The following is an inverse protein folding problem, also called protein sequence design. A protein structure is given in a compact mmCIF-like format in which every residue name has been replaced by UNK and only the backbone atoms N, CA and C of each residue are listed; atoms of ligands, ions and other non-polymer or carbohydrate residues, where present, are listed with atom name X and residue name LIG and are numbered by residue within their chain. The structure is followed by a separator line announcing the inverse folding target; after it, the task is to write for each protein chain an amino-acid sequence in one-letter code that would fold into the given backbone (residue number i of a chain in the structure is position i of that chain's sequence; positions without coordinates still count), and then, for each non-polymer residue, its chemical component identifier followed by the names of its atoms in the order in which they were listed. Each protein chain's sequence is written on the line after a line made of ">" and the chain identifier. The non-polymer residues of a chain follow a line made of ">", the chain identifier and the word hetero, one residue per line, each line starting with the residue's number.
data_IF_554122558117
#
_entry.id   IF_554122558117
#
_cell.length_a   1.000
_cell.length_b   1.000
_cell.length_c   1.000
_cell.angle_alpha   90.00
_cell.angle_beta   90.00
_cell.angle_gamma   90.00
#
_symmetry.space_group_name_H-M   'P 1'
#
loop_
_entity.id
_entity.type
_entity.pdbx_description
1 polymer ?
#
# COMPACT_ATOMS: atom_id res chain seq x y z
N UNK A 1 -9.19 4.49 13.57
CA UNK A 1 -8.13 3.55 14.24
C UNK A 1 -9.04 3.01 15.55
N UNK A 2 -9.08 1.87 15.57
CA UNK A 2 -9.01 1.11 17.23
C UNK A 2 -7.89 1.34 17.80
N UNK A 3 -7.33 1.61 19.06
CA UNK A 3 -6.09 1.34 19.97
C UNK A 3 -6.69 0.86 21.52
N UNK A 4 -5.36 0.19 22.05
CA UNK A 4 -5.74 0.06 23.10
C UNK A 4 -5.93 1.07 24.07
N UNK A 5 -6.88 0.97 25.15
CA UNK A 5 -7.33 1.82 26.21
C UNK A 5 -5.58 2.83 27.08
N UNK A 6 -4.46 1.80 26.92
CA UNK A 6 -3.56 2.27 27.80
C UNK A 6 -3.07 3.60 25.95
N UNK A 7 -3.30 3.95 25.16
CA UNK A 7 -3.05 4.68 24.03
C UNK A 7 -3.36 6.09 24.90
N UNK A 8 -2.74 7.12 24.67
CA UNK A 8 -2.74 8.57 24.93
C UNK A 8 -3.35 9.56 24.27
N UNK A 9 -4.65 9.90 23.69
CA UNK A 9 -5.15 10.53 22.53
C UNK A 9 -4.76 12.38 22.94
N UNK A 10 -4.16 12.58 23.95
CA UNK A 10 -3.97 13.70 24.42
C UNK A 10 -2.62 14.28 23.68
N UNK A 11 -1.03 13.42 24.02
CA UNK A 11 -0.03 13.26 23.03
C UNK A 11 -0.48 12.66 22.18
N UNK A 12 -1.38 11.61 21.40
CA UNK A 12 -1.28 11.24 20.43
C UNK A 12 -0.64 9.80 20.10
N UNK A 13 0.54 9.02 21.63
CA UNK A 13 0.97 8.19 21.45
C UNK A 13 -0.22 6.94 21.40
N UNK A 14 0.34 5.60 21.19
CA UNK A 14 -0.01 4.36 20.86
C UNK A 14 0.11 3.63 21.47
N UNK A 15 -0.12 3.00 22.28
CA UNK A 15 0.59 1.60 22.78
C UNK A 15 -0.30 0.57 22.80
N UNK A 16 0.65 -0.14 22.99
CA UNK A 16 -0.02 -1.59 23.53
C UNK A 16 -0.87 -2.75 22.51
N UNK A 17 -0.63 -2.16 21.04
CA UNK A 17 -1.58 -2.19 20.33
C UNK A 17 -0.63 -3.07 18.35
N UNK A 18 -1.42 -3.62 18.17
CA UNK A 18 -0.20 -4.16 16.56
C UNK A 18 -1.47 -3.64 16.18
N UNK A 19 -1.18 -2.46 14.79
CA UNK A 19 -1.45 -1.69 13.99
C UNK A 19 -1.45 -2.61 12.53
N UNK A 20 -2.59 -2.80 12.33
CA UNK A 20 -2.49 -3.38 10.21
C UNK A 20 -3.33 -2.43 9.56
N UNK A 21 -2.22 -2.11 8.63
CA UNK A 21 -2.89 -1.05 7.53
C UNK A 21 -2.18 -1.80 6.53
N UNK A 22 -3.51 -1.42 5.51
CA UNK A 22 -3.73 -2.00 4.07
C UNK A 22 -3.73 -0.36 2.99
N UNK A 23 -3.03 -1.06 1.64
CA UNK A 23 -3.15 0.54 0.80
C UNK A 23 -2.62 1.89 1.62
N UNK A 24 -3.42 2.83 1.32
CA UNK A 24 -3.45 3.91 1.62
C UNK A 24 -3.49 3.94 3.07
N UNK A 25 -4.01 3.41 3.99
CA UNK A 25 -4.41 3.51 5.04
C UNK A 25 -2.57 3.60 5.67
N UNK A 26 -1.81 3.25 5.34
CA UNK A 26 -0.36 3.42 5.78
C UNK A 26 0.41 4.56 5.60
N UNK A 27 -0.12 5.10 4.37
CA UNK A 27 0.19 6.47 4.12
C UNK A 27 -0.67 7.29 5.04
N UNK A 28 -1.70 7.57 5.64
CA UNK A 28 -1.98 8.24 6.26
C UNK A 28 -1.79 7.77 7.91
N UNK A 29 -1.42 7.05 8.37
CA UNK A 29 -0.43 7.08 9.56
C UNK A 29 0.67 7.26 9.78
N UNK A 30 2.11 7.10 8.70
CA UNK A 30 3.11 7.66 8.39
C UNK A 30 3.04 8.98 8.11
N UNK A 31 2.06 9.73 7.37
CA UNK A 31 1.80 11.36 6.94
C UNK A 31 1.54 11.67 8.60
N UNK A 32 0.71 11.44 9.31
CA UNK A 32 0.36 11.50 10.86
C UNK A 32 1.65 11.58 11.71
N UNK A 33 2.44 10.63 11.68
CA UNK A 33 4.00 10.38 12.33
C UNK A 33 5.14 11.68 12.08
N UNK A 34 4.59 11.50 10.74
CA UNK A 34 6.03 12.63 10.09
C UNK A 34 5.33 14.19 10.67
N UNK A 35 4.31 14.17 10.62
CA UNK A 35 3.48 15.38 11.21
C UNK A 35 3.92 15.65 12.61
N UNK A 36 4.04 14.94 13.65
CA UNK A 36 4.00 14.95 14.92
C UNK A 36 2.69 14.51 15.57
N UNK A 37 1.50 14.24 14.65
CA UNK A 37 0.21 14.03 15.03
C UNK A 37 -0.08 12.61 15.63
N UNK A 38 1.03 11.76 15.22
CA UNK A 38 0.70 10.51 15.77
C UNK A 38 1.96 10.10 16.67
N UNK A 39 2.08 9.23 17.51
CA UNK A 39 3.80 8.25 17.82
C UNK A 39 3.28 6.75 18.75
N UNK A 40 4.34 5.98 17.75
CA UNK A 40 4.65 4.75 17.53
C UNK A 40 4.86 4.12 18.95
N UNK A 41 4.47 3.87 20.09
CA UNK A 41 5.37 3.33 21.37
C UNK A 41 6.24 2.43 21.31
N UNK A 42 7.43 1.83 21.74
CA UNK A 42 7.91 0.46 21.57
C UNK A 42 7.27 -0.80 21.59
N UNK A 43 5.71 -0.51 22.55
CA UNK A 43 5.10 -1.69 22.81
C UNK A 43 4.12 -2.05 22.27
N UNK A 44 3.88 -1.00 20.26
CA UNK A 44 2.72 -1.13 19.36
C UNK A 44 3.81 -1.75 18.33
N UNK A 45 3.75 -2.72 17.95
CA UNK A 45 3.70 -2.69 16.30
C UNK A 45 2.99 -2.30 14.87
N UNK A 46 3.60 -2.17 13.87
CA UNK A 46 2.84 -1.76 12.99
C UNK A 46 3.48 -2.44 11.86
N UNK A 47 2.39 -3.19 11.53
CA UNK A 47 2.23 -4.57 10.36
C UNK A 47 1.92 -3.69 9.14
N UNK A 48 2.11 -3.59 7.97
CA UNK A 48 1.37 -3.12 6.73
C UNK A 48 1.97 -3.75 5.83
N UNK A 49 1.05 -3.58 4.65
CA UNK A 49 0.07 -4.61 3.46
C UNK A 49 0.27 -3.52 2.12
N UNK A 50 0.53 -3.54 1.09
CA UNK A 50 0.08 -3.03 -0.30
C UNK A 50 0.95 -1.57 -0.09
N UNK A 51 1.68 -0.76 0.94
CA UNK A 51 1.51 0.47 0.89
C UNK A 51 2.05 1.26 0.00
N UNK A 52 1.42 2.34 -0.61
CA UNK A 52 1.98 3.26 -1.67
C UNK A 52 3.06 4.38 -1.28
N UNK A 53 3.83 3.48 -1.03
CA UNK A 53 5.00 4.78 -0.36
C UNK A 53 5.71 6.33 -1.27
N UNK A 54 5.42 5.99 -2.42
CA UNK A 54 5.34 6.65 -3.64
C UNK A 54 4.40 7.17 -4.02
N UNK A 55 3.30 6.64 -3.39
CA UNK A 55 1.75 6.96 -4.83
C UNK A 55 1.30 5.36 -5.67
N UNK A 56 0.62 5.56 -6.25
CA UNK A 56 0.20 4.97 -7.20
C UNK A 56 -0.29 5.14 -9.05
N UNK A 57 0.27 4.32 -9.59
CA UNK A 57 0.20 5.21 -10.78
C UNK A 57 -1.19 5.48 -11.06
N UNK A 58 -2.19 4.20 -10.63
CA UNK A 58 -3.87 4.01 -10.45
C UNK A 58 -4.01 5.72 -10.43
N UNK A 59 -3.30 6.06 -9.75
CA UNK A 59 -4.17 7.87 -8.99
C UNK A 59 -3.92 8.93 -10.65
N UNK A 60 -2.58 8.06 -11.01
CA UNK A 60 -2.32 9.36 -12.31
C UNK A 60 -3.25 8.69 -13.33
N UNK A 61 -3.58 7.49 -13.91
CA UNK A 61 -4.57 7.11 -14.57
C UNK A 61 -6.01 7.78 -14.62
N UNK A 62 -6.45 7.94 -12.92
CA UNK A 62 -8.07 8.58 -13.43
C UNK A 62 -7.52 9.77 -13.20
N UNK A 63 -6.76 10.55 -13.01
CA UNK A 63 -6.43 11.94 -12.79
C UNK A 63 -6.74 12.42 -14.17
N UNK A 64 -5.81 11.53 -15.24
CA UNK A 64 -5.83 11.98 -16.68
C UNK A 64 -7.36 11.93 -17.26
N UNK A 65 -7.62 10.40 -17.36
CA UNK A 65 -9.04 10.02 -17.31
C UNK A 65 -9.76 11.47 -17.34
N UNK A 66 -9.81 11.80 -16.07
CA UNK A 66 -11.05 12.44 -15.95
C UNK A 66 -10.79 14.29 -16.27
N UNK A 67 -9.68 14.37 -16.55
CA UNK A 67 -9.33 15.66 -16.90
C UNK A 67 -9.51 15.86 -18.88
N UNK A 68 -9.93 14.21 -19.08
CA UNK A 68 -10.00 14.40 -20.53
C UNK A 68 -8.60 14.32 -21.23
N UNK A 69 -7.66 13.57 -20.90
CA UNK A 69 -6.29 13.40 -21.77
C UNK A 69 -5.77 12.46 -21.94
N UNK A 70 -7.00 11.48 -21.34
CA UNK A 70 -6.91 9.81 -22.05
C UNK A 70 -7.90 9.60 -23.06
N UNK A 71 -7.56 8.99 -24.15
CA UNK A 71 -8.54 8.89 -25.20
C UNK A 71 -8.65 7.62 -25.71
N UNK A 72 -8.31 6.40 -24.39
CA UNK A 72 -8.93 4.73 -24.31
C UNK A 72 -8.79 4.32 -23.12
N UNK A 73 -9.91 4.45 -22.53
CA UNK A 73 -9.99 3.91 -21.06
C UNK A 73 -10.93 2.79 -20.92
N UNK A 74 -10.74 1.73 -19.95
CA UNK A 74 -11.58 0.56 -20.12
C UNK A 74 -12.65 0.91 -18.67
N UNK A 75 -13.95 0.65 -19.15
CA UNK A 75 -14.95 1.31 -17.97
C UNK A 75 -14.19 0.55 -16.47
N UNK A 76 -13.90 -0.84 -16.71
CA UNK A 76 -13.96 -1.40 -15.41
C UNK A 76 -12.89 -1.24 -14.78
N UNK A 77 -12.05 -0.67 -15.20
CA UNK A 77 -10.85 0.18 -14.52
C UNK A 77 -10.90 1.21 -13.86
N UNK A 78 -11.97 2.11 -14.81
CA UNK A 78 -12.70 3.18 -13.73
C UNK A 78 -13.23 2.97 -12.56
N UNK A 79 -14.11 1.56 -13.30
CA UNK A 79 -14.89 1.49 -11.63
C UNK A 79 -14.55 1.23 -10.52
N UNK A 80 -13.01 0.42 -10.86
CA UNK A 80 -12.27 0.13 -9.79
C UNK A 80 -11.21 1.02 -8.76
N UNK A 81 -10.87 2.17 -9.67
CA UNK A 81 -10.30 3.36 -9.27
C UNK A 81 -10.97 4.21 -8.44
N UNK A 82 -12.22 4.52 -9.34
CA UNK A 82 -13.18 5.58 -8.76
C UNK A 82 -13.90 6.45 -9.71
N UNK A 83 -15.06 7.01 -9.56
CA UNK A 83 -15.33 8.15 -10.36
C UNK A 83 -15.03 9.36 -10.52
N UNK A 84 -15.29 9.64 -11.50
CA UNK A 84 -14.94 11.19 -11.85
C UNK A 84 -15.99 12.42 -11.11
N UNK A 85 -15.42 13.88 -10.71
CA UNK A 85 -13.96 14.33 -10.74
C UNK A 85 -13.57 13.43 -9.20
N UNK A 86 -11.97 12.81 -9.61
CA UNK A 86 -11.21 12.62 -8.75
C UNK A 86 -11.37 13.39 -7.19
N UNK A 87 -11.63 12.47 -6.30
CA UNK A 87 -11.55 13.22 -5.02
C UNK A 87 -9.94 13.39 -4.75
N UNK A 88 -10.32 13.90 -3.13
CA UNK A 88 -8.97 14.33 -2.58
C UNK A 88 -7.98 13.21 -2.46
N UNK A 89 -8.67 12.31 -1.96
CA UNK A 89 -7.85 11.14 -1.49
C UNK A 89 -6.85 9.95 -3.09
N UNK A 90 -8.10 10.25 -4.15
CA UNK A 90 -7.31 9.55 -5.34
C UNK A 90 -6.11 10.55 -5.82
N UNK A 91 -6.70 12.24 -5.42
CA UNK A 91 -5.15 12.84 -6.15
C UNK A 91 -4.36 12.63 -5.09
N UNK A 92 -4.08 12.12 -3.60
CA UNK A 92 -3.44 12.34 -2.56
C UNK A 92 -2.30 11.32 -3.10
N UNK A 93 -2.84 10.21 -3.84
CA UNK A 93 -1.91 9.23 -4.10
C UNK A 93 -1.31 9.16 -5.28
N UNK A 94 -1.13 10.67 -6.19
CA UNK A 94 -0.38 10.72 -7.20
C UNK A 94 1.57 10.63 -7.04
N UNK A 95 1.60 9.37 -8.23
CA UNK A 95 2.91 8.92 -8.19
C UNK A 95 4.21 9.94 -7.97
N UNK A 96 4.90 9.99 -6.74
CA UNK A 96 5.99 10.82 -6.49
C UNK A 96 6.64 11.22 -7.91
N UNK A 97 6.81 12.35 -8.05
CA UNK A 97 7.99 12.99 -9.51
C UNK A 97 7.07 13.05 -10.49
N UNK A 98 6.02 13.03 -10.54
CA UNK A 98 5.26 12.79 -11.91
C UNK A 98 4.54 14.21 -11.88
N UNK A 99 3.64 14.22 -13.25
CA UNK A 99 3.03 16.27 -13.30
C UNK A 99 1.88 16.10 -12.52
N UNK A 100 1.43 14.92 -11.56
CA UNK A 100 -0.10 15.31 -10.53
C UNK A 100 0.72 14.99 -9.53
N UNK A 101 2.17 15.12 -9.11
CA UNK A 101 2.84 15.34 -8.03
C UNK A 101 3.27 16.70 -7.57
N UNK A 102 2.80 17.50 -6.89
CA UNK A 102 3.37 18.73 -6.36
C UNK A 102 5.07 18.91 -5.60
N UNK A 103 5.49 19.59 -5.63
CA UNK A 103 6.75 19.76 -4.54
C UNK A 103 6.61 19.55 -3.24
N UNK A 104 5.03 20.16 -3.05
CA UNK A 104 4.58 19.78 -1.46
C UNK A 104 4.54 18.32 -1.20
N UNK A 105 4.24 17.68 -2.30
CA UNK A 105 3.25 16.08 -1.97
C UNK A 105 4.66 15.71 -2.03
N UNK A 106 5.14 16.15 -3.02
CA UNK A 106 6.59 14.94 -2.83
C UNK A 106 7.91 15.04 -1.66
N UNK A 107 7.72 16.30 -0.86
CA UNK A 107 8.03 16.79 0.30
C UNK A 107 7.61 15.74 1.85
N UNK A 108 6.13 15.70 1.57
CA UNK A 108 5.44 14.72 2.15
C UNK A 108 5.34 13.21 1.99
N UNK A 109 5.67 13.30 1.15
CA UNK A 109 6.24 11.62 0.38
C UNK A 109 7.81 11.44 1.34
N UNK A 110 8.13 11.99 0.94
CA UNK A 110 9.56 11.93 1.74
C UNK A 110 9.85 11.52 3.36
N UNK A 111 9.09 12.76 3.90
CA UNK A 111 8.55 12.66 5.39
C UNK A 111 7.92 11.69 5.81
N UNK A 112 6.69 11.04 5.25
CA UNK A 112 5.89 9.67 5.66
C UNK A 112 6.74 8.94 4.92
N UNK A 113 8.12 8.55 4.12
CA UNK A 113 8.99 7.52 4.01
C UNK A 113 9.70 7.08 5.41
N UNK A 114 10.18 8.14 5.61
CA UNK A 114 11.14 8.27 6.72
C UNK A 114 10.92 7.84 7.85
N UNK A 115 9.22 8.75 8.42
CA UNK A 115 8.74 8.07 9.55
C UNK A 115 7.67 6.64 9.45
N UNK A 116 7.42 5.64 8.21
CA UNK A 116 7.37 4.57 7.89
C UNK A 116 8.88 3.94 8.44
N UNK A 117 10.08 4.05 7.72
CA UNK A 117 11.06 3.04 7.67
C UNK A 117 11.34 3.00 9.13
N UNK A 118 11.16 4.02 10.14
CA UNK A 118 11.82 4.22 11.48
C UNK A 118 10.40 3.34 12.25
N UNK A 119 9.38 3.46 12.06
CA UNK A 119 8.34 2.81 13.20
C UNK A 119 7.83 1.61 12.27
N UNK A 120 8.10 0.97 11.08
CA UNK A 120 7.37 -0.25 10.06
C UNK A 120 7.95 -1.26 10.93
N UNK A 121 6.94 -2.37 11.75
CA UNK A 121 7.47 -3.65 12.24
C UNK A 121 8.22 -4.38 11.21
N UNK A 122 7.43 -4.80 9.88
CA UNK A 122 7.06 -5.70 9.32
C UNK A 122 5.94 -5.39 8.04
N UNK A 123 6.26 -5.95 6.87
CA UNK A 123 5.63 -5.38 5.58
C UNK A 123 5.31 -6.17 4.69
N UNK A 124 4.27 -6.80 4.21
CA UNK A 124 3.61 -6.85 2.96
C UNK A 124 3.59 -6.33 1.51
N UNK A 125 4.74 -6.70 0.62
CA UNK A 125 4.82 -5.95 -0.54
C UNK A 125 4.41 -7.25 -1.73
N UNK A 126 3.88 -6.87 -3.01
CA UNK A 126 3.60 -8.04 -3.71
C UNK A 126 4.44 -7.57 -5.23
N UNK A 127 5.27 -8.26 -6.02
CA UNK A 127 6.18 -8.16 -7.05
C UNK A 127 4.73 -8.67 -8.58
N UNK A 128 4.03 -9.47 -7.97
CA UNK A 128 3.10 -9.79 -9.01
C UNK A 128 1.93 -9.50 -8.35
N UNK A 129 0.76 -9.27 -9.64
CA UNK A 129 -0.59 -9.10 -9.23
C UNK A 129 -1.55 -10.31 -9.71
N UNK A 130 -1.05 -11.58 -10.05
CA UNK A 130 -1.51 -13.45 -10.13
C UNK A 130 -2.70 -13.61 -8.83
N UNK A 131 -2.27 -12.89 -7.80
CA UNK A 131 -3.46 -13.31 -6.91
C UNK A 131 -4.04 -14.60 -6.85
N UNK A 132 -4.91 -15.04 -5.78
CA UNK A 132 -5.59 -16.24 -5.34
C UNK A 132 -6.42 -16.17 -6.46
N UNK A 133 -6.61 -17.80 -7.29
CA UNK A 133 -7.72 -17.98 -8.06
C UNK A 133 -9.39 -17.49 -7.33
N UNK A 134 -9.63 -16.15 -7.29
CA UNK A 134 -10.94 -15.33 -7.29
C UNK A 134 -11.56 -14.44 -8.40
N UNK A 135 -12.58 -14.06 -8.08
CA UNK A 135 -13.46 -13.17 -9.58
C UNK A 135 -12.36 -12.11 -9.61
N UNK A 136 -12.33 -11.58 -8.29
CA UNK A 136 -11.57 -10.52 -8.36
C UNK A 136 -10.21 -10.79 -8.60
N UNK A 137 -9.58 -11.52 -9.05
CA UNK A 137 -8.59 -11.78 -10.02
C UNK A 137 -7.80 -11.20 -10.85
N UNK A 138 -9.14 -11.68 -11.72
CA UNK A 138 -8.96 -10.47 -13.26
C UNK A 138 -9.21 -9.33 -13.37
N UNK A 139 -9.91 -8.46 -12.15
CA UNK A 139 -9.86 -7.25 -12.44
C UNK A 139 -8.30 -6.79 -12.18
N UNK A 140 -7.73 -6.80 -11.20
CA UNK A 140 -6.42 -6.69 -11.01
C UNK A 140 -5.21 -7.14 -11.99
N UNK A 141 -5.63 -8.55 -12.63
CA UNK A 141 -4.76 -8.94 -13.55
C UNK A 141 -4.51 -7.64 -14.66
N UNK A 142 -6.39 -7.23 -14.80
CA UNK A 142 -6.48 -6.13 -15.91
C UNK A 142 -5.81 -4.63 -15.58
N UNK A 143 -5.83 -4.62 -13.86
CA UNK A 143 -5.13 -3.55 -13.78
C UNK A 143 -3.72 -3.43 -13.85
N UNK A 144 -3.30 -4.36 -13.67
CA UNK A 144 -1.71 -5.08 -13.61
C UNK A 144 -1.28 -4.22 -15.09
N UNK A 145 -1.72 -5.12 -15.99
CA UNK A 145 -1.39 -5.01 -17.35
C UNK A 145 -1.95 -3.57 -18.35
N UNK A 146 -3.05 -3.04 -17.89
CA UNK A 146 -3.42 -1.68 -18.43
C UNK A 146 -2.89 -0.72 -17.73
N UNK A 147 -2.73 -0.61 -16.34
CA UNK A 147 -2.13 1.01 -15.67
C UNK A 147 -0.56 0.99 -16.08
N UNK A 148 -0.09 2.48 -16.25
CA UNK A 148 1.04 3.13 -17.03
C UNK A 148 1.82 2.45 -15.90
N UNK A 149 2.15 1.45 -15.16
CA UNK A 149 2.73 1.35 -13.64
C UNK A 149 4.57 1.22 -14.78
N UNK A 150 5.70 1.70 -13.79
CA UNK A 150 6.91 2.05 -14.42
C UNK A 150 7.59 0.77 -14.10
N UNK A 151 6.75 -0.17 -13.64
CA UNK A 151 7.47 -2.14 -13.75
C UNK A 151 6.19 -2.74 -13.59
N UNK A 152 6.73 -4.07 -14.06
CA UNK A 152 5.81 -5.17 -14.59
C UNK A 152 5.78 -5.66 -13.34
N UNK A 153 6.16 -5.77 -11.70
CA UNK A 153 5.96 -5.53 -10.85
C UNK A 153 5.35 -5.02 -9.89
N UNK A 154 3.59 -5.63 -9.95
CA UNK A 154 2.98 -4.64 -9.15
C UNK A 154 2.05 -5.65 -8.63
N UNK A 155 0.92 -4.55 -7.80
CA UNK A 155 0.14 -5.96 -7.30
C UNK A 155 -1.19 -5.47 -7.79
N UNK A 156 -1.17 -5.02 -9.14
CA UNK A 156 -2.29 -4.37 -9.72
C UNK A 156 -2.57 -2.80 -9.21
N UNK A 157 -2.32 -2.54 -8.36
CA UNK A 157 -2.73 -1.17 -8.53
C UNK A 157 -1.16 -0.23 -7.78
N UNK A 158 -0.74 -0.52 -6.75
CA UNK A 158 0.60 -0.36 -6.01
C UNK A 158 1.89 -1.13 -6.48
N UNK A 159 3.10 -0.49 -7.05
CA UNK A 159 4.08 -1.34 -7.58
C UNK A 159 5.14 -1.54 -6.14
N UNK A 160 5.51 -2.83 -6.35
CA UNK A 160 6.71 -2.93 -5.78
C UNK A 160 7.54 -1.88 -5.27
N UNK A 161 8.01 -1.48 -5.95
CA UNK A 161 9.04 -0.27 -5.49
C UNK A 161 8.23 0.81 -4.58
N UNK A 162 7.14 1.14 -4.80
CA UNK A 162 6.42 2.12 -3.98
C UNK A 162 5.97 1.79 -2.80
N UNK A 163 5.60 0.26 -3.15
CA UNK A 163 5.47 -0.91 -1.79
C UNK A 163 6.50 -0.87 -0.39
N UNK A 164 8.11 -0.87 -1.58
CA UNK A 164 9.84 -0.96 -0.30
C UNK A 164 9.88 0.63 -0.04
N UNK A 165 9.66 1.50 -0.73
CA UNK A 165 10.08 2.45 -0.23
C UNK A 165 10.28 3.55 0.80
N UNK A 166 11.44 3.34 0.99
CA UNK A 166 11.90 3.77 2.74
C UNK A 166 12.87 2.79 3.36
N UNK A 167 12.28 1.46 2.92
CA UNK A 167 13.13 0.20 3.05
C UNK A 167 13.80 -0.61 2.56
N UNK A 168 15.35 -1.15 2.86
CA UNK A 168 16.50 -1.78 2.26
C UNK A 168 15.72 -3.11 1.40
N UNK A 169 15.95 -2.60 -0.22
CA UNK A 169 15.23 -3.58 -0.78
C UNK A 169 16.05 -5.40 -0.56
N UNK A 170 17.09 -5.40 0.07
CA UNK A 170 17.95 -6.64 0.17
C UNK A 170 17.53 -7.23 1.33
N UNK A 171 16.54 -6.63 2.13
CA UNK A 171 16.19 -7.26 3.57
C UNK A 171 14.67 -7.63 3.35
N UNK A 172 14.37 -8.17 1.79
CA UNK A 172 13.24 -8.49 1.44
C UNK A 172 13.18 -10.06 1.05
N UNK A 173 12.60 -10.43 1.38
CA UNK A 173 12.37 -12.31 1.08
C UNK A 173 10.88 -12.49 0.71
N UNK A 174 10.97 -13.97 -0.20
CA UNK A 174 9.92 -14.32 -0.49
C UNK A 174 9.10 -15.41 0.35
N UNK A 175 9.44 -15.95 1.57
CA UNK A 175 9.61 -16.45 2.65
C UNK A 175 7.93 -15.61 3.70
N UNK A 176 7.03 -16.36 3.56
CA UNK A 176 5.86 -15.56 4.43
C UNK A 176 6.39 -16.27 6.00
N UNK A 177 7.72 -16.40 6.12
CA UNK A 177 8.26 -16.49 7.54
C UNK A 177 8.75 -15.22 7.45
N UNK A 178 9.24 -13.81 6.68
CA UNK A 178 10.01 -13.10 6.69
C UNK A 178 9.51 -12.08 7.15
N UNK A 179 9.54 -11.19 8.23
CA UNK A 179 9.19 -9.55 8.50
C UNK A 179 8.99 -8.71 6.93
N UNK A 180 9.55 -8.70 6.43
CA UNK A 180 9.88 -7.92 4.79
C UNK A 180 9.09 -9.02 3.52
N UNK A 181 8.11 -9.61 3.65
CA UNK A 181 7.78 -10.69 2.67
C UNK A 181 7.35 -9.67 1.54
N UNK A 182 7.92 -10.52 0.39
CA UNK A 182 7.49 -10.38 -1.12
C UNK A 182 6.46 -11.42 -1.94
N UNK A 183 5.51 -10.79 -2.16
CA UNK A 183 4.06 -11.82 -2.41
C UNK A 183 4.22 -11.60 -4.04
N UNK A 184 2.84 -12.83 -4.24
CA UNK A 184 2.67 -12.81 -5.85
C UNK A 184 1.07 -12.37 -5.77
N UNK A 185 0.73 -11.91 -4.58
CA UNK A 185 -0.28 -10.94 -4.55
C UNK A 185 -1.29 -9.94 -5.02
N UNK A 186 -2.25 -10.07 -5.71
CA UNK A 186 -3.17 -8.81 -5.91
C UNK A 186 -3.63 -8.03 -4.68
N UNK A 187 -3.94 -6.71 -5.25
CA UNK A 187 -3.70 -5.74 -4.15
C UNK A 187 -4.84 -6.04 -2.87
N UNK A 188 -6.27 -6.65 -3.63
CA UNK A 188 -7.33 -6.86 -2.64
C UNK A 188 -6.88 -8.36 -1.57
N UNK A 189 -6.16 -9.28 -2.09
CA UNK A 189 -5.52 -10.28 -1.73
C UNK A 189 -4.54 -10.18 -0.46
N UNK A 190 -3.37 -9.05 -0.12
CA UNK A 190 -2.48 -8.89 0.93
C UNK A 190 -3.94 -7.89 1.77
N UNK A 191 -5.03 -7.97 1.31
CA UNK A 191 -5.86 -7.73 2.93
C UNK A 191 -6.38 -8.68 3.43
N UNK A 192 -5.86 -9.61 3.30
CA UNK A 192 -6.62 -11.32 4.24
C UNK A 192 -7.71 -12.24 3.25
N UNK A 193 -8.40 -10.92 2.61
CA UNK A 193 -10.12 -11.05 2.47
C UNK A 193 -10.26 -11.99 2.13
N UNK A 194 -9.37 -13.00 1.37
CA UNK A 194 -9.36 -14.34 0.57
C UNK A 194 -8.68 -15.42 0.79
N UNK A 195 -8.06 -15.03 1.97
CA UNK A 195 -7.01 -16.41 3.16
C UNK A 195 -5.77 -16.56 2.62
N UNK A 196 -5.36 -17.68 2.68
CA UNK A 196 -3.53 -18.37 2.19
C UNK A 196 -4.26 -18.99 0.58
N UNK A 197 -3.31 -18.68 -0.15
CA UNK A 197 -2.96 -19.77 -1.25
C UNK A 197 -1.99 -21.27 -0.87
N UNK A 198 -3.27 -22.16 -1.34
CA UNK A 198 -2.88 -23.79 -0.65
C UNK A 198 -1.41 -24.14 -0.94
N UNK A 199 -0.80 -23.91 -2.28
CA UNK A 199 -0.02 -24.47 -3.38
C UNK A 199 1.32 -23.65 -3.05
N UNK A 200 1.44 -22.02 -3.15
CA UNK A 200 2.59 -21.39 -3.32
C UNK A 200 2.73 -20.59 -2.14
N UNK A 201 3.80 -20.92 -1.38
CA UNK A 201 4.58 -19.81 -0.16
C UNK A 201 4.79 -18.64 -0.87
N UNK A 202 4.65 -18.02 -1.86
CA UNK A 202 3.93 -15.92 -2.22
C UNK A 202 2.77 -16.34 -2.21
N UNK A 203 1.64 -16.82 -1.64
CA UNK A 203 0.25 -16.44 -1.55
C UNK A 203 0.20 -16.70 0.09
N UNK A 204 0.82 -16.41 1.15
CA UNK A 204 0.24 -16.72 2.06
C UNK A 204 0.02 -15.55 3.08
N UNK A 205 -0.85 -14.47 2.96
CA UNK A 205 -0.86 -13.24 3.91
C UNK A 205 -1.42 -13.41 5.31
N UNK A 206 -2.38 -14.65 5.60
CA UNK A 206 -2.45 -14.89 6.88
C UNK A 206 -1.55 -15.93 7.88
N UNK A 207 -1.26 -16.73 6.98
CA UNK A 207 0.32 -17.40 7.65
C UNK A 207 1.14 -16.78 8.07
N UNK A 208 1.60 -15.61 6.98
CA UNK A 208 2.37 -14.37 6.96
C UNK A 208 2.41 -13.84 8.29
N UNK A 209 0.90 -13.17 8.80
CA UNK A 209 0.43 -12.65 9.86
C UNK A 209 0.82 -13.18 11.30
N UNK A 210 0.30 -14.62 11.41
CA UNK A 210 0.20 -15.14 12.62
C UNK A 210 1.56 -15.47 12.50
N UNK A 211 2.63 -15.58 11.80
CA UNK A 211 4.42 -15.91 12.02
C UNK A 211 4.77 -14.16 12.57
N UNK A 212 4.12 -13.31 12.61
CA UNK A 212 4.21 -12.01 13.22
C UNK A 212 4.06 -12.14 14.52
N UNK A 213 3.05 -12.65 15.32
CA UNK A 213 2.40 -12.98 16.30
C UNK A 213 3.38 -14.04 17.29
#
# INVERSE_FOLDING_TARGET
>A
MQVSSSSDPATGTIKDTIIFGHSMANLILSGSVAAGRAKIDPSTSWVAASTPMEGSMGSNYIQEVCNGEQTGFVATIIDLLGKCPVNSGQMSLAYQGTNFSSAGMNAAYAAAQAAYASNVTAVLCSNSFSGLVTVKAALYTLAGELLPHHSSQNDGIVEYGSCAMGLPQDSFDNSYKSARYVTELNHVDTSFRNGDGVFSDAKKPVKWFECLL
#
